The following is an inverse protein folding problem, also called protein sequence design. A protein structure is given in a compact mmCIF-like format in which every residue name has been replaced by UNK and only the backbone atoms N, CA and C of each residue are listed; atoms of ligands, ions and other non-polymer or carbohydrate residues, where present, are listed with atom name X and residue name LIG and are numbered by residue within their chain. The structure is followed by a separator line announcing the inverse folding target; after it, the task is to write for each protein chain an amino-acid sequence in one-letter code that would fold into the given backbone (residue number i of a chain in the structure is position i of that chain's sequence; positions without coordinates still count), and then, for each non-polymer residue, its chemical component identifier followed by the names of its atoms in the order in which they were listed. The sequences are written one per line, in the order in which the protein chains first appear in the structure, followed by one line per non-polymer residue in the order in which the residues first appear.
data_IF_263182407783
#
_entry.id   IF_263182407783
#
_cell.length_a   1.000
_cell.length_b   1.000
_cell.length_c   1.000
_cell.angle_alpha   90.00
_cell.angle_beta   90.00
_cell.angle_gamma   90.00
#
_symmetry.space_group_name_H-M   'P 1'
#
loop_
_entity.id
_entity.type
_entity.pdbx_description
1 polymer ?
#
# COMPACT_ATOMS: atom_id res chain seq x y z
N UNK A 1 -1.96 5.47 13.67
CA UNK A 1 -0.74 6.27 13.63
C UNK A 1 0.22 5.50 13.28
N UNK A 2 1.21 6.15 12.40
CA UNK A 2 1.80 5.52 11.35
C UNK A 2 3.74 5.41 12.19
N UNK A 3 4.62 4.43 11.74
CA UNK A 3 5.60 4.09 12.49
C UNK A 3 6.57 5.23 13.03
N UNK A 4 6.01 6.48 12.18
CA UNK A 4 7.11 7.70 13.04
C UNK A 4 6.00 8.24 13.60
N UNK A 5 4.84 8.35 14.22
CA UNK A 5 4.16 9.13 15.12
C UNK A 5 2.91 10.00 14.13
N UNK A 6 3.24 9.96 12.67
CA UNK A 6 2.60 10.47 12.30
C UNK A 6 1.35 10.06 11.75
N UNK A 7 0.21 10.85 11.18
CA UNK A 7 -1.46 10.25 11.24
C UNK A 7 -0.91 9.70 9.61
N UNK A 8 -1.45 8.46 9.27
CA UNK A 8 -1.23 7.94 7.88
C UNK A 8 -2.90 9.24 7.19
N UNK A 9 -2.13 9.29 5.57
CA UNK A 9 -3.27 10.01 4.60
C UNK A 9 -3.92 9.31 4.01
N UNK A 10 -5.46 9.58 4.36
CA UNK A 10 -6.16 8.91 3.46
C UNK A 10 -6.39 9.31 2.04
N UNK A 11 -6.40 8.51 0.96
CA UNK A 11 -6.23 8.60 -0.40
C UNK A 11 -7.34 7.71 -1.53
N UNK A 12 -7.86 8.50 -2.65
CA UNK A 12 -9.34 8.23 -3.40
C UNK A 12 -8.37 7.03 -4.00
N UNK A 13 -9.39 6.67 -5.02
CA UNK A 13 -9.25 5.44 -6.05
C UNK A 13 -8.06 5.30 -6.82
N UNK A 14 -8.08 7.02 -7.33
CA UNK A 14 -7.59 7.07 -8.34
C UNK A 14 -6.11 6.97 -8.16
N UNK A 15 -5.81 7.84 -6.78
CA UNK A 15 -4.40 7.57 -6.52
C UNK A 15 -3.86 6.17 -5.47
N UNK A 16 -4.80 5.60 -5.04
CA UNK A 16 -4.71 3.98 -4.78
C UNK A 16 -4.05 3.06 -5.63
N UNK A 17 -4.25 3.34 -7.23
CA UNK A 17 -4.18 2.46 -8.62
C UNK A 17 -2.96 3.00 -8.55
N UNK A 18 -2.35 4.35 -8.07
CA UNK A 18 -1.26 4.79 -8.53
C UNK A 18 -0.39 4.37 -7.97
N UNK A 19 -0.61 4.61 -6.84
CA UNK A 19 0.30 3.51 -5.67
C UNK A 19 0.63 2.44 -5.92
N UNK A 20 -0.27 1.82 -6.07
CA UNK A 20 0.00 0.19 -6.21
C UNK A 20 0.54 -0.31 -7.31
N UNK A 21 0.49 0.79 -8.59
CA UNK A 21 1.28 0.78 -9.68
C UNK A 21 2.49 1.08 -9.18
N UNK A 22 2.94 1.97 -8.59
CA UNK A 22 3.89 2.70 -7.96
C UNK A 22 4.97 1.71 -7.25
N UNK A 23 4.72 0.67 -6.36
CA UNK A 23 5.35 0.10 -5.43
C UNK A 23 5.25 -1.03 -5.65
N UNK A 24 4.59 -1.34 -6.45
CA UNK A 24 4.61 -2.68 -7.27
C UNK A 24 5.49 -3.55 -7.98
N UNK A 25 6.70 -3.88 -7.50
CA UNK A 25 8.09 -4.31 -7.45
C UNK A 25 7.38 -6.14 -7.84
N UNK A 26 7.90 -5.91 -9.35
CA UNK A 26 7.58 -7.36 -10.15
C UNK A 26 8.91 -8.55 -10.06
N UNK A 27 8.98 -8.22 -8.97
CA UNK A 27 10.44 -9.67 -8.21
C UNK A 27 9.77 -10.61 -7.31
N UNK A 28 8.75 -10.46 -6.59
CA UNK A 28 8.26 -11.19 -5.61
C UNK A 28 7.58 -11.65 -5.98
N UNK A 29 7.44 -13.33 -5.93
CA UNK A 29 6.35 -14.22 -6.65
C UNK A 29 5.07 -14.02 -5.16
N UNK A 30 3.58 -14.34 -5.62
CA UNK A 30 2.57 -14.67 -4.53
C UNK A 30 2.76 -13.36 -3.13
N UNK A 31 2.12 -14.14 -2.35
CA UNK A 31 1.83 -13.08 -1.49
C UNK A 31 2.44 -12.02 -0.53
N UNK A 32 3.93 -12.33 -1.32
CA UNK A 32 4.98 -11.35 -0.59
C UNK A 32 5.11 -9.88 -1.32
N UNK A 33 4.50 -10.36 -2.35
CA UNK A 33 4.20 -8.76 -3.25
C UNK A 33 2.99 -8.47 -2.68
N UNK A 34 2.34 -8.41 -2.19
CA UNK A 34 0.88 -7.65 -1.59
C UNK A 34 0.72 -7.14 -0.01
N UNK A 35 1.73 -7.96 0.39
CA UNK A 35 2.66 -7.46 1.97
C UNK A 35 3.38 -6.31 1.93
N UNK A 36 4.35 -6.66 0.93
CA UNK A 36 5.52 -5.87 0.68
C UNK A 36 5.32 -4.36 0.20
N UNK A 37 4.09 -4.57 -0.82
CA UNK A 37 3.59 -3.23 -0.76
C UNK A 37 2.71 -2.87 -0.14
N UNK A 38 2.02 -3.24 0.71
CA UNK A 38 1.13 -2.21 1.83
C UNK A 38 2.08 -1.69 3.04
N UNK A 39 3.35 -2.64 3.24
CA UNK A 39 4.31 -2.04 4.03
C UNK A 39 4.72 -0.45 3.46
N UNK A 40 5.17 -1.03 2.01
CA UNK A 40 5.65 0.48 1.26
C UNK A 40 4.76 1.78 1.60
N UNK A 41 3.33 1.10 1.40
CA UNK A 41 2.37 2.12 1.25
C UNK A 41 1.85 2.98 2.44
N UNK A 42 2.25 2.35 3.95
CA UNK A 42 2.25 2.61 4.83
C UNK A 42 3.36 3.37 5.57
N UNK A 43 4.22 2.96 4.98
CA UNK A 43 6.40 3.43 5.71
C UNK A 43 6.09 5.10 4.56
N UNK A 44 5.44 5.11 3.56
CA UNK A 44 4.88 6.79 2.78
C UNK A 44 4.43 7.17 3.66
N UNK A 45 3.28 6.51 4.43
CA UNK A 45 2.52 8.20 5.07
C UNK A 45 1.12 7.72 4.56
N UNK A 46 0.53 6.66 3.75
CA UNK A 46 -0.76 6.29 3.35
C UNK A 46 -1.62 4.93 3.55
N UNK A 47 -2.55 5.33 3.89
CA UNK A 47 -3.75 4.28 4.30
C UNK A 47 -5.40 4.39 3.64
N UNK A 48 -5.62 3.27 3.41
CA UNK A 48 -6.93 3.34 3.35
C UNK A 48 -7.63 1.89 4.15
N UNK A 49 -9.53 1.58 4.59
CA UNK A 49 -9.92 0.56 5.14
C UNK A 49 -9.38 -0.83 4.60
N UNK A 50 -9.20 -0.56 3.30
CA UNK A 50 -9.51 -1.83 2.10
C UNK A 50 -8.00 -1.81 2.33
N UNK A 51 -7.18 -1.70 2.42
CA UNK A 51 -5.30 -1.34 1.88
C UNK A 51 -5.40 -2.92 1.38
N UNK A 52 -4.94 -3.95 2.91
CA UNK A 52 -4.77 -4.88 2.03
C UNK A 52 -5.42 -6.08 1.63
N UNK A 53 -6.66 -5.90 1.84
CA UNK A 53 -7.66 -6.48 0.87
C UNK A 53 -7.50 -5.98 -0.86
N UNK A 54 -7.01 -5.01 -0.77
CA UNK A 54 -6.74 -4.47 -2.37
C UNK A 54 -5.25 -4.72 -3.35
N UNK A 55 -4.27 -4.46 -1.89
CA UNK A 55 -3.07 -5.06 -2.37
C UNK A 55 -2.94 -6.53 -2.56
N UNK A 56 -3.64 -7.47 -1.98
CA UNK A 56 -3.88 -9.09 -2.55
C UNK A 56 -4.43 -9.19 -3.63
N UNK A 57 -5.16 -7.90 -4.24
CA UNK A 57 -6.27 -8.50 -5.50
C UNK A 57 -5.04 -7.48 -6.56
N UNK A 58 -4.14 -6.63 -6.77
CA UNK A 58 -3.15 -6.12 -7.42
C UNK A 58 -1.99 -7.23 -7.93
#
# INVERSE_FOLDING_TARGET
RGIDGRFLKCVDKEQQKKLFSDFHDQAYGGNFSSIVTTHKILRVGYYWPTLFRDASKW
#
